data_IF_460334793978
#
_entry.id   IF_460334793978
#
_cell.length_a   1.000
_cell.length_b   1.000
_cell.length_c   1.000
_cell.angle_alpha   90.00
_cell.angle_beta   90.00
_cell.angle_gamma   90.00
#
_symmetry.space_group_name_H-M   'P 1'
#
loop_
_entity.id
_entity.type
_entity.pdbx_description
1 polymer ?
#
# COMPACT_ATOMS: atom_id res chain seq x y z
N UNK A 1 29.97 -23.81 -25.07
CA UNK A 1 30.24 -23.68 -26.36
C UNK A 1 29.10 -23.14 -26.95
N UNK A 2 29.39 -21.69 -27.57
CA UNK A 2 28.75 -20.25 -27.62
C UNK A 2 28.50 -21.18 -29.48
N UNK A 3 27.12 -20.21 -30.11
CA UNK A 3 26.85 -20.07 -31.56
C UNK A 3 26.30 -19.05 -31.73
N UNK A 4 26.57 -18.08 -31.74
CA UNK A 4 26.85 -16.61 -32.26
C UNK A 4 25.52 -16.08 -32.99
N UNK A 5 24.72 -15.42 -33.10
CA UNK A 5 24.29 -14.08 -34.07
C UNK A 5 24.91 -14.48 -34.98
N UNK A 6 23.94 -13.92 -36.17
CA UNK A 6 24.42 -13.13 -37.30
C UNK A 6 22.90 -13.11 -38.32
N UNK A 7 21.95 -11.62 -38.34
CA UNK A 7 22.12 -10.99 -39.61
C UNK A 7 22.12 -9.49 -39.61
N UNK A 8 23.00 -8.39 -39.87
CA UNK A 8 22.75 -7.09 -40.52
C UNK A 8 22.81 -6.82 -41.84
N UNK A 9 21.99 -5.83 -42.07
CA UNK A 9 21.71 -4.90 -43.55
C UNK A 9 21.08 -5.35 -44.78
N UNK A 10 20.74 -3.86 -45.23
CA UNK A 10 20.98 -3.50 -46.47
C UNK A 10 20.28 -1.79 -46.23
N UNK A 11 20.80 -1.15 -46.40
CA UNK A 11 21.55 -0.35 -47.11
C UNK A 11 20.06 0.41 -48.73
N UNK A 12 20.11 1.55 -49.22
CA UNK A 12 20.71 2.97 -48.55
C UNK A 12 20.31 3.89 -50.35
N UNK A 13 19.69 5.33 -49.95
CA UNK A 13 20.49 6.33 -50.32
C UNK A 13 19.52 7.65 -49.82
N UNK A 14 20.23 8.55 -49.74
CA UNK A 14 21.03 9.60 -50.44
C UNK A 14 20.27 10.76 -51.98
N UNK A 15 20.13 11.87 -51.25
CA UNK A 15 20.17 13.10 -52.04
C UNK A 15 20.92 14.30 -51.52
N UNK A 16 22.10 14.81 -52.28
CA UNK A 16 22.59 15.91 -51.72
C UNK A 16 22.00 17.38 -52.46
N UNK A 17 22.00 18.82 -51.48
CA UNK A 17 21.77 19.87 -52.35
C UNK A 17 22.83 20.53 -51.69
N UNK A 18 23.91 21.98 -52.04
CA UNK A 18 24.29 22.40 -52.01
C UNK A 18 23.93 24.05 -51.86
N UNK A 19 24.33 24.97 -50.97
CA UNK A 19 24.64 26.67 -51.51
C UNK A 19 24.94 27.11 -49.71
N UNK A 20 25.49 28.37 -49.24
CA UNK A 20 26.29 28.74 -49.92
C UNK A 20 26.98 29.47 -49.07
N UNK A 21 28.63 30.38 -48.73
CA UNK A 21 29.19 30.70 -47.57
C UNK A 21 28.71 31.38 -46.66
N UNK A 22 29.48 31.74 -45.53
CA UNK A 22 29.31 33.09 -44.89
C UNK A 22 30.73 32.90 -43.95
N UNK A 23 30.93 34.56 -43.34
CA UNK A 23 32.58 34.60 -43.14
C UNK A 23 32.76 34.06 -41.35
N UNK A 24 33.89 34.53 -40.78
CA UNK A 24 34.34 34.05 -39.98
C UNK A 24 34.15 34.46 -38.15
N UNK A 25 34.14 33.25 -37.33
CA UNK A 25 33.54 33.23 -35.66
C UNK A 25 34.06 34.39 -35.15
N UNK A 26 33.51 35.34 -34.64
CA UNK A 26 33.33 35.91 -33.62
C UNK A 26 33.81 35.40 -31.87
N UNK A 27 34.93 35.83 -31.15
CA UNK A 27 34.53 35.43 -29.91
C UNK A 27 33.39 35.72 -29.22
N UNK A 28 33.46 34.74 -27.54
CA UNK A 28 32.25 34.48 -27.08
C UNK A 28 32.11 35.78 -26.08
N UNK A 29 31.26 36.39 -26.25
CA UNK A 29 30.33 37.52 -25.08
C UNK A 29 29.74 36.66 -24.34
N UNK A 30 30.66 37.13 -22.94
CA UNK A 30 29.99 36.24 -21.88
C UNK A 30 28.79 37.12 -21.60
N UNK A 31 27.48 36.32 -21.77
CA UNK A 31 26.34 36.26 -21.23
C UNK A 31 25.61 36.24 -19.69
N UNK A 32 26.18 37.20 -19.29
CA UNK A 32 25.10 37.65 -17.90
C UNK A 32 23.87 35.73 -18.11
N UNK A 33 23.95 35.06 -17.34
CA UNK A 33 22.47 34.35 -17.25
C UNK A 33 21.35 35.27 -16.64
N UNK A 34 20.45 35.94 -17.60
CA UNK A 34 19.34 36.29 -16.65
C UNK A 34 18.34 35.32 -16.12
N UNK A 35 17.92 35.14 -15.45
CA UNK A 35 16.93 34.03 -15.35
C UNK A 35 15.46 34.55 -15.90
N UNK A 36 15.51 33.29 -16.50
CA UNK A 36 14.38 33.08 -17.20
C UNK A 36 12.97 32.96 -16.06
N UNK A 37 12.08 33.91 -16.14
CA UNK A 37 10.92 33.80 -15.50
C UNK A 37 10.07 32.30 -15.52
N UNK A 38 9.79 31.59 -14.37
CA UNK A 38 9.39 30.65 -14.19
C UNK A 38 7.86 30.28 -15.44
N UNK A 39 7.94 29.34 -16.09
CA UNK A 39 6.35 30.01 -16.94
C UNK A 39 5.18 29.74 -15.79
N UNK A 40 4.45 30.59 -16.44
CA UNK A 40 2.99 30.65 -15.22
C UNK A 40 2.83 29.43 -14.82
N UNK A 41 2.31 28.97 -13.37
CA UNK A 41 1.80 27.95 -13.52
C UNK A 41 -0.19 27.82 -13.93
N UNK A 42 0.05 27.52 -15.13
CA UNK A 42 -1.23 27.25 -16.07
C UNK A 42 -1.98 26.37 -14.59
N UNK A 43 -2.93 26.83 -14.05
CA UNK A 43 -3.94 26.27 -12.86
C UNK A 43 -4.62 24.82 -14.24
N UNK A 44 -3.72 23.81 -14.40
CA UNK A 44 -4.58 22.65 -14.93
C UNK A 44 -5.90 22.77 -14.37
N UNK A 45 -6.93 21.76 -15.12
CA UNK A 45 -8.22 21.61 -13.73
C UNK A 45 -7.78 20.59 -13.10
N UNK A 46 -8.17 20.75 -11.42
CA UNK A 46 -7.57 19.53 -11.04
C UNK A 46 -8.18 18.67 -10.85
N UNK A 47 -7.11 17.23 -11.32
CA UNK A 47 -7.94 15.89 -11.33
C UNK A 47 -8.58 15.85 -9.71
N UNK A 48 -9.96 14.60 -10.21
CA UNK A 48 -10.04 13.49 -8.98
C UNK A 48 -9.00 13.36 -7.73
N UNK A 49 -7.89 13.13 -8.47
CA UNK A 49 -6.38 12.49 -7.68
C UNK A 49 -6.34 14.14 -7.15
N UNK A 50 -5.84 14.86 -7.65
CA UNK A 50 -5.39 16.20 -7.07
C UNK A 50 -6.15 16.75 -5.76
N UNK A 51 -7.36 16.77 -6.38
CA UNK A 51 -8.77 17.36 -5.64
C UNK A 51 -8.30 16.08 -3.97
N UNK A 52 -8.62 14.83 -4.02
CA UNK A 52 -8.75 13.85 -2.95
C UNK A 52 -7.52 13.63 -2.32
N UNK A 53 -6.25 14.16 -3.24
CA UNK A 53 -4.69 14.34 -2.30
C UNK A 53 -4.79 15.18 -1.43
N UNK A 54 -5.23 16.30 -2.10
CA UNK A 54 -5.13 17.63 -1.09
C UNK A 54 -5.71 17.57 0.10
N UNK A 55 -7.33 17.17 0.03
CA UNK A 55 -8.21 16.74 1.35
C UNK A 55 -7.83 15.69 1.97
N UNK A 56 -6.82 14.43 1.81
CA UNK A 56 -6.80 13.42 2.90
C UNK A 56 -5.38 13.81 3.47
N UNK A 57 -4.09 14.72 2.48
CA UNK A 57 -2.92 15.11 3.17
C UNK A 57 -3.53 16.46 3.92
N UNK A 58 -4.37 17.06 4.12
CA UNK A 58 -4.94 17.65 4.99
C UNK A 58 -5.39 17.38 6.23
N UNK A 59 -5.50 16.31 6.34
CA UNK A 59 -5.68 14.57 7.13
C UNK A 59 -4.52 14.67 8.23
N UNK A 60 -3.50 15.01 7.25
CA UNK A 60 -1.86 14.23 7.44
C UNK A 60 -1.28 15.42 8.41
N UNK A 61 -0.84 14.43 9.22
CA UNK A 61 0.50 15.30 10.06
C UNK A 61 1.83 14.92 10.33
N UNK A 62 2.96 15.54 10.82
CA UNK A 62 4.04 15.60 10.78
C UNK A 62 5.04 15.57 8.88
N UNK A 63 4.14 16.20 7.70
CA UNK A 63 4.67 16.53 6.98
C UNK A 63 5.06 18.25 6.94
N UNK A 64 6.09 18.43 5.87
CA UNK A 64 5.63 19.60 5.51
C UNK A 64 4.81 19.76 3.93
N UNK A 65 4.60 21.09 3.69
CA UNK A 65 3.75 21.34 2.65
C UNK A 65 4.57 20.95 1.10
N UNK A 66 6.36 21.28 1.23
CA UNK A 66 7.02 20.85 0.49
C UNK A 66 7.03 19.42 -0.27
N UNK A 67 7.18 18.44 1.37
CA UNK A 67 6.59 17.49 0.98
C UNK A 67 5.69 16.99 0.34
N UNK A 68 4.42 16.86 0.67
CA UNK A 68 3.02 16.63 0.50
C UNK A 68 3.40 17.35 -1.38
N UNK A 69 3.64 18.01 -1.77
CA UNK A 69 3.79 18.73 -3.03
C UNK A 69 4.52 18.09 -3.90
N UNK A 70 5.78 17.15 -3.11
CA UNK A 70 6.78 17.15 -4.03
C UNK A 70 6.30 15.01 -3.83
N UNK A 71 5.54 14.78 -3.04
CA UNK A 71 5.12 13.25 -3.01
C UNK A 71 3.98 13.43 -4.25
N UNK A 72 3.23 14.39 -4.27
CA UNK A 72 1.97 14.16 -5.01
C UNK A 72 2.84 14.77 -6.82
N UNK A 73 3.92 14.93 -6.93
CA UNK A 73 4.57 14.59 -8.68
C UNK A 73 4.92 13.61 -8.80
N UNK A 74 6.12 13.25 -7.39
CA UNK A 74 6.15 11.26 -7.71
C UNK A 74 5.22 10.63 -7.92
N UNK A 75 4.07 10.79 -7.39
CA UNK A 75 2.63 9.73 -7.70
C UNK A 75 2.54 9.98 -9.52
N UNK A 76 1.83 11.39 -9.92
CA UNK A 76 2.02 11.98 -11.35
C UNK A 76 2.99 11.41 -12.01
N UNK A 77 4.07 11.13 -11.79
CA UNK A 77 5.30 10.93 -12.76
C UNK A 77 5.30 9.25 -12.72
N UNK A 78 4.63 8.65 -11.80
CA UNK A 78 4.51 6.86 -12.18
C UNK A 78 3.15 6.77 -13.17
N UNK A 79 2.56 7.55 -13.74
CA UNK A 79 1.42 7.50 -14.36
C UNK A 79 -0.15 6.94 -13.88
N UNK A 80 -0.86 6.72 -14.59
CA UNK A 80 -2.01 5.86 -14.27
C UNK A 80 -3.14 6.84 -13.09
N UNK A 81 -2.60 7.93 -12.74
CA UNK A 81 -3.27 8.92 -11.94
C UNK A 81 -3.38 8.27 -10.64
N UNK A 82 -2.46 8.27 -9.89
CA UNK A 82 -2.20 7.36 -8.42
C UNK A 82 -2.53 5.94 -8.11
N UNK A 83 -3.14 5.24 -9.41
CA UNK A 83 -3.39 4.06 -9.66
C UNK A 83 -2.37 3.06 -9.79
N UNK A 84 -1.02 3.14 -10.29
CA UNK A 84 0.33 2.53 -10.56
C UNK A 84 0.73 2.58 -8.93
N UNK A 85 0.72 1.84 -8.30
CA UNK A 85 0.86 1.93 -6.93
C UNK A 85 2.27 1.60 -6.32
N UNK A 86 2.72 0.19 -7.19
CA UNK A 86 3.86 -0.22 -7.40
C UNK A 86 5.16 0.64 -7.92
N UNK A 87 4.63 1.76 -8.59
CA UNK A 87 5.56 3.35 -9.53
C UNK A 87 5.86 3.85 -8.20
N UNK A 88 5.64 4.26 -7.49
CA UNK A 88 5.31 5.07 -5.97
C UNK A 88 5.28 4.91 -4.45
N UNK A 89 4.97 3.90 -4.06
CA UNK A 89 4.72 3.11 -2.64
C UNK A 89 5.94 3.13 -1.88
N UNK A 90 7.06 2.31 -2.75
CA UNK A 90 8.37 2.02 -1.95
C UNK A 90 9.20 3.66 -1.51
N UNK A 91 8.56 3.98 -2.82
CA UNK A 91 10.29 5.46 -3.25
C UNK A 91 9.42 6.71 -2.21
N UNK A 92 8.01 6.54 -2.23
CA UNK A 92 7.41 7.68 -1.55
C UNK A 92 7.45 7.46 -0.09
N UNK A 93 7.09 6.12 0.44
CA UNK A 93 7.29 5.64 1.82
C UNK A 93 9.03 6.37 2.56
N UNK A 94 9.72 5.83 1.51
CA UNK A 94 11.55 5.95 1.82
C UNK A 94 11.54 7.43 1.94
N UNK A 95 11.42 8.02 1.07
CA UNK A 95 11.81 9.74 1.01
C UNK A 95 11.01 10.16 1.99
N UNK A 96 9.47 10.52 2.37
CA UNK A 96 9.23 10.96 2.50
C UNK A 96 8.04 10.96 4.06
N UNK A 97 8.12 9.66 4.48
CA UNK A 97 7.52 8.74 5.89
C UNK A 97 8.95 8.35 6.38
N UNK A 98 9.59 7.27 5.97
CA UNK A 98 10.37 6.58 6.64
C UNK A 98 11.44 7.35 8.10
N UNK A 99 11.45 7.07 9.26
CA UNK A 99 12.36 7.32 10.01
C UNK A 99 11.75 8.85 10.25
N UNK A 100 10.41 9.30 9.81
CA UNK A 100 9.46 10.21 10.39
C UNK A 100 8.88 10.08 11.62
N UNK A 101 7.97 11.07 12.92
CA UNK A 101 7.05 10.85 12.57
C UNK A 101 6.28 11.68 12.62
N UNK A 102 4.86 10.87 12.23
CA UNK A 102 3.54 11.50 11.53
C UNK A 102 2.48 10.50 12.08
N UNK A 103 1.54 11.03 11.47
CA UNK A 103 -0.09 10.62 11.94
C UNK A 103 -1.21 10.62 10.86
N UNK A 104 -2.56 10.20 10.60
CA UNK A 104 -3.21 10.39 9.82
C UNK A 104 -4.22 10.13 10.80
N UNK A 105 -4.66 11.52 10.66
CA UNK A 105 -5.97 11.55 11.84
C UNK A 105 -7.22 10.96 11.31
N UNK A 106 -7.78 11.21 9.84
CA UNK A 106 -8.89 10.42 9.66
C UNK A 106 -8.91 8.69 10.22
N UNK A 107 -7.46 7.94 9.86
CA UNK A 107 -7.52 6.94 10.54
C UNK A 107 -7.87 6.55 12.06
N UNK A 108 -7.07 7.54 12.68
CA UNK A 108 -7.44 7.36 13.86
C UNK A 108 -8.88 7.09 14.40
N UNK A 109 -9.71 8.57 13.77
CA UNK A 109 -10.92 8.94 13.84
C UNK A 109 -11.99 7.33 13.91
N UNK A 110 -11.56 6.76 12.76
CA UNK A 110 -12.51 5.63 12.23
C UNK A 110 -11.57 4.73 13.11
N UNK A 111 -10.83 4.52 13.55
CA UNK A 111 -10.30 3.50 14.90
C UNK A 111 -11.20 3.88 15.92
N UNK A 112 -11.23 4.68 16.68
CA UNK A 112 -11.89 5.29 18.02
C UNK A 112 -13.48 4.89 17.97
N UNK A 113 -14.30 5.04 16.32
CA UNK A 113 -15.14 5.35 16.09
C UNK A 113 -15.83 3.78 15.87
N UNK A 114 -15.13 3.01 15.54
CA UNK A 114 -14.99 1.26 15.86
C UNK A 114 -15.03 0.71 16.91
N UNK A 115 -14.13 1.39 17.68
CA UNK A 115 -13.79 0.82 19.06
C UNK A 115 -14.86 1.24 20.04
N UNK A 116 -15.69 2.77 20.11
CA UNK A 116 -17.06 2.77 20.77
C UNK A 116 -18.02 2.36 20.21
N UNK A 117 -18.27 1.69 19.25
CA UNK A 117 -19.26 0.44 18.90
C UNK A 117 -18.90 -1.10 19.00
N UNK A 118 -17.47 -1.17 19.31
CA UNK A 118 -16.96 -2.58 20.20
C UNK A 118 -17.21 -3.40 19.09
N UNK A 119 -16.82 -2.84 17.83
CA UNK A 119 -16.80 -3.62 16.26
C UNK A 119 -16.55 -2.93 15.13
N UNK A 120 -15.18 -4.12 14.61
CA UNK A 120 -14.68 -3.68 13.38
C UNK A 120 -15.38 -3.38 11.94
N UNK A 121 -15.28 -3.35 10.68
CA UNK A 121 -15.66 -3.33 9.65
C UNK A 121 -14.39 -4.55 9.15
N UNK A 122 -15.23 -5.90 8.47
CA UNK A 122 -14.53 -7.41 8.53
C UNK A 122 -13.24 -6.50 7.68
N UNK A 123 -12.94 -5.85 6.91
CA UNK A 123 -11.13 -5.87 6.05
C UNK A 123 -10.51 -4.37 7.28
N UNK A 124 -11.25 -4.12 8.55
CA UNK A 124 -10.50 -3.43 8.87
C UNK A 124 -8.96 -3.56 8.73
N UNK A 125 -7.95 -2.63 8.88
CA UNK A 125 -6.63 -2.72 8.57
C UNK A 125 -6.09 -2.17 10.12
N UNK A 126 -5.73 -3.12 11.05
CA UNK A 126 -5.29 -2.80 12.58
C UNK A 126 -4.10 -2.36 12.25
N UNK A 127 -3.33 -1.51 12.13
CA UNK A 127 -1.88 -1.17 12.42
C UNK A 127 -1.29 -1.36 13.66
N UNK A 128 -2.16 -1.52 14.42
CA UNK A 128 -1.49 -1.47 15.68
C UNK A 128 -1.09 -3.05 16.43
N UNK A 129 -2.33 -4.08 15.40
CA UNK A 129 -2.05 -5.33 15.49
C UNK A 129 -1.13 -5.89 16.15
N UNK A 130 -0.49 -6.10 17.20
CA UNK A 130 0.72 -6.88 17.60
C UNK A 130 0.39 -8.73 18.01
N UNK A 131 0.80 -9.58 17.64
CA UNK A 131 0.77 -10.44 17.60
C UNK A 131 0.67 -11.08 19.56
N UNK A 132 0.04 -11.20 19.74
CA UNK A 132 0.41 -11.53 21.51
C UNK A 132 0.62 -12.63 21.72
N UNK A 133 1.52 -13.64 21.75
CA UNK A 133 2.00 -14.90 21.52
C UNK A 133 1.77 -16.00 23.25
N UNK A 134 2.16 -14.79 24.28
CA UNK A 134 1.58 -15.85 25.38
C UNK A 134 0.57 -15.85 25.20
N UNK A 135 -0.07 -15.52 25.45
CA UNK A 135 -1.71 -15.55 25.60
C UNK A 135 -2.54 -17.25 24.56
N UNK A 136 -1.30 -17.27 23.46
CA UNK A 136 -1.71 -18.81 22.96
C UNK A 136 -1.66 -19.69 23.42
N UNK A 137 -2.34 -21.32 23.43
CA UNK A 137 -2.01 -22.09 23.94
C UNK A 137 -0.68 -23.05 23.46
N UNK A 138 -0.22 -23.84 24.61
CA UNK A 138 1.13 -23.98 23.91
C UNK A 138 1.21 -25.15 22.72
N UNK A 139 0.19 -25.93 22.81
CA UNK A 139 -0.09 -26.56 21.12
C UNK A 139 0.30 -25.70 19.80
N UNK A 140 -0.34 -24.50 19.89
CA UNK A 140 -0.83 -23.54 18.84
C UNK A 140 0.40 -23.03 19.14
N UNK A 141 1.17 -22.42 19.60
CA UNK A 141 2.35 -22.03 19.68
C UNK A 141 3.55 -22.97 18.74
N UNK A 142 3.70 -24.22 19.36
CA UNK A 142 4.05 -25.18 18.63
C UNK A 142 3.76 -25.53 17.07
N UNK A 143 2.41 -25.33 16.54
CA UNK A 143 1.73 -25.33 14.86
C UNK A 143 2.73 -24.06 14.13
N UNK A 144 3.22 -23.25 14.77
CA UNK A 144 4.03 -22.30 14.35
C UNK A 144 5.68 -22.85 13.61
N UNK A 145 6.00 -23.58 14.19
CA UNK A 145 7.33 -24.21 14.12
C UNK A 145 7.67 -24.82 12.75
N UNK A 146 8.41 -25.34 12.13
CA UNK A 146 8.45 -26.58 11.06
C UNK A 146 8.37 -27.61 11.44
N UNK A 147 8.44 -28.80 10.97
CA UNK A 147 7.89 -30.25 10.89
C UNK A 147 9.54 -30.72 11.02
N UNK A 148 10.12 -30.48 10.60
CA UNK A 148 11.56 -30.96 10.98
C UNK A 148 12.13 -30.29 12.39
N UNK A 149 11.77 -29.34 12.65
CA UNK A 149 12.08 -28.15 13.82
C UNK A 149 11.62 -29.37 15.07
N UNK A 150 9.87 -29.63 14.97
CA UNK A 150 9.50 -30.29 15.64
C UNK A 150 10.19 -32.12 15.92
N UNK A 151 10.36 -32.48 14.46
CA UNK A 151 10.72 -33.93 15.14
C UNK A 151 12.27 -34.04 15.10
N UNK A 152 13.21 -33.25 15.04
CA UNK A 152 14.42 -32.83 15.87
C UNK A 152 13.97 -32.86 17.21
N UNK A 153 13.61 -31.97 17.82
CA UNK A 153 13.11 -31.92 19.11
C UNK A 153 12.68 -33.12 20.10
N UNK A 154 12.05 -33.98 19.06
CA UNK A 154 11.62 -35.11 19.46
C UNK A 154 12.55 -36.57 19.85
N UNK A 155 13.26 -36.09 18.41
CA UNK A 155 14.77 -37.18 18.61
C UNK A 155 15.74 -36.86 19.83
N UNK A 156 15.47 -35.47 20.10
CA UNK A 156 16.88 -35.24 21.15
C UNK A 156 16.32 -35.64 22.29
N UNK A 157 15.14 -35.53 22.56
CA UNK A 157 14.16 -36.29 23.75
C UNK A 157 14.03 -37.52 23.91
N UNK A 158 14.47 -38.43 22.58
CA UNK A 158 13.96 -39.51 23.05
C UNK A 158 12.71 -40.42 22.77
N UNK A 159 12.06 -39.10 22.58
CA UNK A 159 10.35 -39.34 21.83
C UNK A 159 10.14 -40.19 20.46
N UNK A 160 10.11 -41.64 20.79
CA UNK A 160 9.39 -42.48 19.39
C UNK A 160 8.38 -41.62 18.67
N UNK A 161 9.01 -41.34 17.16
CA UNK A 161 7.58 -41.07 16.23
C UNK A 161 7.56 -41.59 14.65
N UNK A 162 6.56 -41.28 14.29
CA UNK A 162 6.74 -41.90 12.99
C UNK A 162 7.22 -41.05 12.09
N UNK A 163 7.72 -40.91 10.71
CA UNK A 163 8.25 -39.76 9.87
C UNK A 163 6.94 -39.28 9.44
N UNK A 164 5.81 -40.17 9.24
CA UNK A 164 4.88 -40.08 8.59
C UNK A 164 3.75 -38.95 8.80
N UNK A 165 3.82 -39.20 10.39
CA UNK A 165 3.02 -38.08 11.25
C UNK A 165 2.60 -36.54 11.06
N UNK A 166 1.59 -36.17 10.94
CA UNK A 166 1.03 -34.75 10.52
C UNK A 166 1.84 -33.75 11.51
N UNK A 167 2.36 -32.42 11.39
CA UNK A 167 2.57 -31.17 12.11
C UNK A 167 1.63 -31.55 13.26
N UNK A 168 0.06 -31.41 13.85
CA UNK A 168 -0.54 -31.11 15.07
C UNK A 168 -0.34 -32.67 15.64
N UNK A 169 -0.18 -33.74 14.67
CA UNK A 169 0.48 -34.62 15.75
C UNK A 169 1.36 -34.69 16.52
N UNK A 170 2.81 -33.96 15.75
CA UNK A 170 4.05 -34.42 15.99
C UNK A 170 4.24 -32.54 17.26
N UNK A 171 3.28 -32.01 16.73
CA UNK A 171 2.99 -30.81 18.14
C UNK A 171 2.41 -31.05 18.80
N UNK A 172 1.40 -31.81 19.09
CA UNK A 172 0.56 -32.56 20.16
C UNK A 172 1.76 -34.13 21.12
N UNK A 173 2.80 -34.08 20.43
CA UNK A 173 3.66 -34.70 21.28
C UNK A 173 4.92 -34.07 21.79
N UNK A 174 5.09 -33.17 21.17
CA UNK A 174 6.06 -31.92 21.56
C UNK A 174 5.72 -31.65 22.81
N UNK A 175 4.20 -30.92 22.88
CA UNK A 175 4.00 -30.43 23.98
C UNK A 175 3.36 -31.01 25.44
N UNK A 176 3.72 -32.60 25.47
CA UNK A 176 3.71 -33.27 26.26
C UNK A 176 4.81 -33.99 26.84
N UNK A 177 6.00 -33.61 26.02
CA UNK A 177 7.62 -34.06 26.01
C UNK A 177 8.12 -33.44 27.18
N UNK A 178 8.81 -33.80 28.63
CA UNK A 178 9.25 -33.16 29.66
C UNK A 178 10.49 -32.49 29.24
N UNK A 179 10.40 -31.19 30.13
CA UNK A 179 11.71 -30.49 29.93
C UNK A 179 11.28 -29.17 28.40
N UNK A 180 9.87 -29.12 27.73
CA UNK A 180 9.98 -28.60 26.79
C UNK A 180 9.85 -27.19 26.81
N UNK A 181 9.36 -26.75 28.30
CA UNK A 181 9.65 -25.33 28.29
C UNK A 181 11.15 -24.60 28.27
N UNK A 182 12.08 -25.65 28.90
CA UNK A 182 13.28 -25.03 29.47
C UNK A 182 14.57 -25.74 27.76
N UNK A 183 13.70 -26.90 26.70
CA UNK A 183 14.26 -27.28 25.69
C UNK A 183 15.27 -25.61 24.86
N UNK A 184 15.75 -26.07 23.64
CA UNK A 184 16.14 -25.33 23.06
C UNK A 184 15.15 -24.81 21.90
N UNK A 185 14.02 -25.85 21.71
CA UNK A 185 13.24 -25.38 20.42
C UNK A 185 12.10 -24.60 21.05
N UNK A 186 12.13 -24.84 22.42
CA UNK A 186 11.00 -23.47 23.37
C UNK A 186 11.74 -21.90 23.06
N UNK A 187 13.20 -22.23 23.63
CA UNK A 187 14.05 -20.86 23.83
C UNK A 187 13.61 -20.12 22.25
N UNK A 188 13.67 -20.71 21.03
CA UNK A 188 14.35 -20.61 20.10
C UNK A 188 12.81 -19.95 19.30
N UNK A 189 11.52 -20.77 20.04
CA UNK A 189 10.02 -19.91 19.79
C UNK A 189 10.06 -18.87 20.22
N UNK A 190 10.25 -18.83 21.61
CA UNK A 190 10.14 -17.56 21.96
C UNK A 190 10.88 -16.44 21.25
N UNK A 191 12.07 -17.11 21.18
CA UNK A 191 13.03 -15.45 19.98
C UNK A 191 12.42 -15.16 18.99
N UNK A 192 11.85 -16.07 17.81
CA UNK A 192 10.93 -16.15 16.77
C UNK A 192 9.61 -15.33 16.89
N UNK A 193 9.58 -15.32 17.83
CA UNK A 193 8.06 -14.63 18.75
C UNK A 193 7.97 -13.24 19.32
N UNK A 194 9.60 -12.66 19.76
CA UNK A 194 9.61 -11.88 20.28
C UNK A 194 9.98 -10.76 18.45
N UNK A 195 11.11 -11.60 17.95
CA UNK A 195 11.45 -11.18 16.61
C UNK A 195 10.05 -10.87 15.71
N UNK A 196 8.93 -11.06 15.40
CA UNK A 196 7.89 -10.99 15.34
C UNK A 196 6.66 -9.97 15.37
N UNK A 197 7.40 -9.54 16.92
CA UNK A 197 6.62 -8.78 17.58
C UNK A 197 7.41 -7.24 17.13
N UNK A 198 8.68 -7.45 17.17
CA UNK A 198 9.40 -6.20 16.58
C UNK A 198 8.92 -5.59 15.48
N UNK A 199 9.11 -6.95 14.69
CA UNK A 199 9.00 -6.56 13.32
C UNK A 199 7.22 -6.15 13.06
N UNK A 200 6.56 -6.75 13.25
CA UNK A 200 5.40 -6.06 13.38
C UNK A 200 5.37 -4.35 14.19
N UNK A 201 5.86 -4.34 15.27
CA UNK A 201 6.27 -2.46 15.37
C UNK A 201 6.92 -2.31 14.21
N UNK A 202 8.09 -2.19 14.03
CA UNK A 202 8.99 -2.09 13.11
C UNK A 202 7.82 -1.08 11.05
N UNK A 203 6.99 -2.23 10.93
CA UNK A 203 6.14 -2.11 9.86
C UNK A 203 5.08 -0.97 10.08
N UNK A 204 4.93 -1.04 11.10
CA UNK A 204 3.38 -0.20 11.01
C UNK A 204 3.62 1.09 10.60
N UNK A 205 4.50 2.18 10.62
CA UNK A 205 4.11 3.23 9.68
C UNK A 205 3.90 3.02 8.34
N UNK A 206 4.78 1.67 7.82
CA UNK A 206 4.78 1.73 6.61
C UNK A 206 3.52 0.97 6.27
N UNK A 207 2.54 0.24 6.95
CA UNK A 207 1.22 -0.51 6.95
C UNK A 207 0.13 1.07 6.87
N UNK A 208 0.77 2.14 7.55
CA UNK A 208 -0.48 3.18 7.52
C UNK A 208 -0.37 3.96 6.22
N UNK A 209 1.17 3.99 5.87
CA UNK A 209 1.11 5.01 4.47
C UNK A 209 0.81 4.01 3.25
N UNK A 210 0.48 2.95 2.86
CA UNK A 210 0.28 1.76 2.07
C UNK A 210 -1.01 2.27 2.25
N UNK A 211 -2.08 2.23 3.25
CA UNK A 211 -3.36 2.28 3.49
C UNK A 211 -3.66 3.96 3.35
N UNK A 212 -2.93 4.85 3.56
CA UNK A 212 -3.13 6.17 3.12
C UNK A 212 -2.91 6.20 1.56
N UNK A 213 -2.40 5.57 0.92
CA UNK A 213 -2.17 5.63 -0.41
C UNK A 213 -3.06 5.20 -1.11
N UNK A 214 -3.58 4.10 -0.72
CA UNK A 214 -4.46 3.35 -1.61
C UNK A 214 -5.79 4.00 -1.33
N UNK A 215 -6.18 4.36 -0.08
CA UNK A 215 -7.52 5.36 0.49
C UNK A 215 -7.52 6.39 -0.97
N UNK A 216 -6.50 7.21 -0.71
CA UNK A 216 -6.73 7.96 -1.77
C UNK A 216 -6.62 7.94 -3.34
N UNK A 217 -5.84 6.80 -3.71
CA UNK A 217 -6.04 6.55 -5.36
C UNK A 217 -7.42 5.80 -5.40
N UNK A 218 -8.30 5.06 -4.70
CA UNK A 218 -9.19 4.48 -5.02
C UNK A 218 -10.39 5.59 -4.71
N UNK A 219 -10.48 6.37 -3.90
CA UNK A 219 -11.66 7.73 -3.63
C UNK A 219 -11.46 8.10 -4.61
N UNK A 220 -9.98 8.46 -5.83
CA UNK A 220 -9.81 9.50 -6.57
C UNK A 220 -10.76 8.34 -7.80
N UNK A 221 -10.13 7.43 -8.02
CA UNK A 221 -11.20 6.27 -8.89
C UNK A 221 -12.48 6.43 -8.82
N UNK A 222 -13.14 6.38 -7.75
CA UNK A 222 -14.82 6.56 -7.57
C UNK A 222 -15.32 7.59 -7.92
N UNK A 223 -14.19 9.15 -7.25
CA UNK A 223 -14.72 10.30 -8.00
C UNK A 223 -14.99 10.33 -9.41
N UNK A 224 -13.87 10.05 -10.31
CA UNK A 224 -13.96 9.95 -11.52
C UNK A 224 -15.15 9.10 -12.12
N UNK A 225 -15.31 7.90 -11.67
CA UNK A 225 -16.25 6.84 -12.36
C UNK A 225 -17.80 7.54 -11.91
N UNK A 226 -18.03 7.69 -10.82
CA UNK A 226 -19.15 9.18 -10.61
C UNK A 226 -19.44 10.10 -11.34
N UNK A 227 -18.35 10.87 -12.05
CA UNK A 227 -17.81 11.90 -13.10
C UNK A 227 -18.38 11.16 -14.44
N UNK A 228 -18.20 10.49 -14.49
CA UNK A 228 -18.17 9.72 -16.50
C UNK A 228 -19.21 8.80 -16.24
N UNK A 229 -20.08 8.58 -15.33
CA UNK A 229 -21.25 8.31 -15.02
C UNK A 229 -22.20 9.41 -15.33
N UNK A 230 -22.15 10.65 -14.37
CA UNK A 230 -22.88 11.83 -14.79
C UNK A 230 -23.12 12.32 -16.28
N UNK A 231 -21.57 12.06 -16.91
CA UNK A 231 -21.90 12.19 -18.31
C UNK A 231 -22.35 11.90 -18.88
N UNK A 232 -22.65 10.29 -18.75
CA UNK A 232 -23.80 9.87 -19.60
C UNK A 232 -25.12 9.16 -18.94
N UNK A 233 -25.07 10.62 -18.00
CA UNK A 233 -27.02 10.51 -18.03
C UNK A 233 -27.64 9.65 -16.62
N UNK A 234 -26.19 9.12 -16.31
CA UNK A 234 -26.52 8.24 -15.16
C UNK A 234 -26.70 9.15 -13.89
N UNK A 235 -27.88 9.11 -13.11
CA UNK A 235 -28.24 9.96 -11.58
C UNK A 235 -28.17 8.96 -10.72
N UNK A 236 -28.38 7.46 -10.59
CA UNK A 236 -28.52 6.63 -9.52
C UNK A 236 -27.52 5.33 -9.62
N UNK A 237 -26.76 5.06 -8.41
CA UNK A 237 -26.05 4.28 -7.85
C UNK A 237 -26.63 3.29 -6.88
N UNK A 238 -26.13 2.15 -6.85
CA UNK A 238 -26.22 1.12 -5.95
C UNK A 238 -25.32 1.03 -5.36
N UNK A 239 -25.16 1.08 -3.90
CA UNK A 239 -24.44 0.41 -2.82
C UNK A 239 -23.72 -1.12 -3.09
N UNK A 240 -22.82 -1.38 -3.71
CA UNK A 240 -22.44 -2.92 -3.94
C UNK A 240 -21.02 -3.13 -2.40
N UNK A 241 -21.41 -3.66 -1.53
CA UNK A 241 -20.91 -4.50 -0.70
C UNK A 241 -20.22 -5.86 -1.08
N UNK A 242 -18.88 -5.94 -0.31
CA UNK A 242 -17.90 -7.30 -0.50
C UNK A 242 -18.80 -8.05 0.60
N UNK A 243 -18.93 -7.40 1.69
CA UNK A 243 -19.57 -7.92 3.02
C UNK A 243 -20.84 -7.32 3.31
N UNK A 244 -21.96 -7.74 3.63
CA UNK A 244 -23.13 -7.19 3.94
C UNK A 244 -23.15 -6.88 5.39
N UNK A 245 -22.49 -7.77 6.55
CA UNK A 245 -22.08 -7.49 7.79
C UNK A 245 -21.32 -6.06 7.30
N UNK A 246 -20.99 -5.46 6.77
CA UNK A 246 -20.33 -4.21 6.65
C UNK A 246 -21.06 -2.89 6.85
N UNK A 247 -22.27 -3.17 6.35
CA UNK A 247 -23.48 -2.34 5.76
C UNK A 247 -23.45 -0.70 6.18
N UNK A 248 -23.53 -1.64 7.95
CA UNK A 248 -23.75 -0.59 9.06
C UNK A 248 -22.69 0.48 8.84
N UNK A 249 -21.68 0.09 8.64
CA UNK A 249 -20.45 1.34 9.13
C UNK A 249 -20.48 1.95 7.80
N UNK A 250 -20.54 1.23 6.82
CA UNK A 250 -21.16 2.54 5.62
C UNK A 250 -22.07 3.42 5.39
N UNK A 251 -23.07 2.74 6.28
CA UNK A 251 -24.58 3.47 6.53
C UNK A 251 -24.22 5.04 7.59
N UNK A 252 -23.27 4.34 8.44
CA UNK A 252 -22.26 5.31 9.32
C UNK A 252 -21.33 6.63 8.82
N UNK A 253 -21.08 5.88 7.84
CA UNK A 253 -19.83 6.87 6.89
C UNK A 253 -20.91 7.78 5.92
N UNK A 254 -21.64 7.69 5.21
CA UNK A 254 -22.89 8.22 4.76
C UNK A 254 -23.47 9.05 5.42
N UNK A 255 -24.30 8.73 6.98
CA UNK A 255 -24.50 9.45 7.90
C UNK A 255 -23.71 10.30 8.13
N UNK A 256 -22.29 10.78 8.00
CA UNK A 256 -21.14 11.54 8.43
C UNK A 256 -20.82 12.36 7.12
N UNK A 257 -21.38 12.06 6.51
CA UNK A 257 -21.33 12.72 5.19
C UNK A 257 -21.97 11.83 3.42
N UNK A 258 -22.98 12.74 3.76
CA UNK A 258 -23.80 12.09 2.41
C UNK A 258 -23.64 12.32 1.41
N UNK A 259 -22.64 13.21 0.84
CA UNK A 259 -21.90 13.17 -0.48
C UNK A 259 -20.66 12.39 -0.63
N UNK A 260 -19.95 11.85 0.71
CA UNK A 260 -18.87 10.62 0.24
C UNK A 260 -18.91 10.04 -0.48
N UNK A 261 -18.01 9.66 -1.43
CA UNK A 261 -17.47 8.40 -2.43
C UNK A 261 -17.05 7.16 -1.93
N UNK A 262 -16.83 5.74 -2.25
CA UNK A 262 -15.69 4.94 -1.60
C UNK A 262 -14.45 5.19 -1.72
N UNK A 263 -13.49 4.42 -1.23
CA UNK A 263 -13.85 4.17 -0.35
C UNK A 263 -14.35 5.05 1.04
N UNK A 264 -15.07 4.73 2.14
CA UNK A 264 -15.69 5.45 2.92
C UNK A 264 -15.08 5.65 4.52
N UNK A 265 -14.36 4.88 4.21
CA UNK A 265 -13.38 4.73 5.66
C UNK A 265 -12.04 3.96 4.92
N UNK A 266 -11.04 4.20 6.02
CA UNK A 266 -9.94 3.38 5.25
C UNK A 266 -10.11 2.04 4.81
N UNK A 267 -9.50 1.51 4.02
CA UNK A 267 -9.63 0.10 3.45
C UNK A 267 -11.06 -1.10 2.92
N UNK A 268 -12.06 0.48 3.13
CA UNK A 268 -13.40 0.27 2.39
C UNK A 268 -13.08 -0.69 0.95
N UNK A 269 -13.72 -1.42 1.04
CA UNK A 269 -13.84 -2.24 -0.86
C UNK A 269 -15.49 -1.75 -1.17
N UNK A 270 -16.11 -0.97 -0.60
CA UNK A 270 -17.27 -0.86 -1.24
C UNK A 270 -17.49 -0.14 -2.62
N UNK A 271 -17.81 -0.78 -3.33
CA UNK A 271 -18.16 -0.14 -5.13
C UNK A 271 -19.73 0.36 -5.22
N UNK A 272 -19.44 1.61 -6.06
CA UNK A 272 -20.91 2.15 -6.49
C UNK A 272 -21.26 1.86 -8.17
N UNK A 273 -22.16 0.86 -7.83
CA UNK A 273 -22.58 0.13 -8.91
C UNK A 273 -23.88 1.39 -9.69
N UNK A 274 -23.51 1.80 -11.29
CA UNK A 274 -24.87 2.86 -12.09
C UNK A 274 -25.85 1.62 -12.34
N UNK A 275 -27.14 2.55 -12.40
CA UNK A 275 -28.28 2.22 -12.01
C UNK A 275 -28.70 2.74 -13.23
N UNK A 276 -29.15 2.16 -14.03
CA UNK A 276 -29.95 2.35 -15.49
C UNK A 276 -31.64 2.63 -15.03
N UNK A 277 -31.75 3.24 -15.48
CA UNK A 277 -33.60 3.68 -15.24
C UNK A 277 -33.64 3.46 -16.53
N UNK A 278 -34.14 2.21 -17.09
CA UNK A 278 -35.26 2.07 -18.02
C UNK A 278 -36.72 2.57 -17.90
N UNK A 279 -36.80 4.18 -17.69
CA UNK A 279 -38.15 4.53 -18.35
C UNK A 279 -39.07 3.96 -19.44
#
# INVERSE_FOLDING_TARGET
MSFLNFLKKRRAKKARGRTAGAAPAPAPVARTAAARPAPPIVSMPKSAYDRVYAEVMATVEGLSQDDVAELLLLVKESGSDGLNLGGYFTRGYERFFKNREWRWREYDEWRETFEKLAAFPSNWTDINYVPTPANRPTHTRLLDLDVVELQHYLTETGVPFDATLQKTQLASMAEHTEGLKTSRLWTRLLKKEEEAVQEAIARRPKVLYDLLMRTIAYRAKSIRDLERAQALGIRKHEVMLVFEADRRFVDLARKKNPDAVPPYYPNDFTQLRPILDND
#
